data_IF_369536854322
#
_entry.id   IF_369536854322
#
_cell.length_a   1.000
_cell.length_b   1.000
_cell.length_c   1.000
_cell.angle_alpha   90.00
_cell.angle_beta   90.00
_cell.angle_gamma   90.00
#
_symmetry.space_group_name_H-M   'P 1'
#
loop_
_entity.id
_entity.type
_entity.pdbx_description
1 polymer ?
#
# COMPACT_ATOMS: atom_id res chain seq x y z
N UNK A 1 15.37 -40.08 -5.07
CA UNK A 1 15.66 -39.03 -6.61
C UNK A 1 14.40 -38.66 -6.80
N UNK A 2 14.09 -37.20 -6.58
CA UNK A 2 14.66 -36.13 -7.07
C UNK A 2 14.98 -34.84 -6.44
N UNK A 3 16.07 -34.53 -6.28
CA UNK A 3 16.01 -32.83 -5.94
C UNK A 3 15.03 -32.19 -6.39
N UNK A 4 14.37 -31.76 -6.02
CA UNK A 4 13.72 -30.90 -6.56
C UNK A 4 14.05 -29.33 -6.18
N UNK A 5 15.10 -29.14 -6.94
CA UNK A 5 15.77 -28.08 -6.63
C UNK A 5 15.03 -26.64 -6.85
N UNK A 6 14.60 -25.61 -6.02
CA UNK A 6 14.06 -24.44 -6.18
C UNK A 6 14.27 -24.06 -7.40
N UNK A 7 13.33 -24.06 -8.38
CA UNK A 7 14.04 -22.59 -9.46
C UNK A 7 13.58 -21.06 -9.04
N UNK A 8 15.02 -21.24 -8.85
CA UNK A 8 15.18 -19.49 -8.79
C UNK A 8 14.59 -18.86 -9.96
N UNK A 9 13.17 -18.27 -9.26
CA UNK A 9 12.94 -16.89 -9.77
C UNK A 9 13.68 -16.38 -11.00
N UNK A 10 14.16 -16.22 -11.96
CA UNK A 10 14.93 -15.23 -12.49
C UNK A 10 14.34 -14.00 -12.99
N UNK A 11 14.88 -12.92 -12.64
CA UNK A 11 14.24 -11.69 -13.28
C UNK A 11 14.38 -11.95 -14.87
N UNK A 12 13.55 -10.99 -15.77
CA UNK A 12 13.34 -10.91 -16.90
C UNK A 12 14.44 -9.32 -17.10
N UNK A 13 14.35 -9.52 -18.39
CA UNK A 13 15.46 -8.27 -19.18
C UNK A 13 14.45 -6.96 -18.88
N UNK A 14 14.64 -5.96 -18.42
CA UNK A 14 14.01 -4.83 -18.71
C UNK A 14 13.90 -4.60 -17.22
N UNK A 15 13.22 -5.44 -16.32
CA UNK A 15 13.05 -4.94 -14.63
C UNK A 15 13.70 -4.84 -13.99
N UNK A 16 13.83 -3.70 -12.77
CA UNK A 16 13.61 -3.18 -11.63
C UNK A 16 13.78 -3.88 -10.65
N UNK A 17 14.63 -4.15 -10.72
CA UNK A 17 15.17 -5.53 -8.86
C UNK A 17 15.99 -4.05 -7.61
N UNK A 18 15.95 -4.58 -6.39
CA UNK A 18 16.15 -4.06 -5.39
C UNK A 18 18.10 -5.16 -5.21
N UNK A 19 18.58 -4.12 -5.30
CA UNK A 19 19.70 -5.15 -4.69
C UNK A 19 20.57 -4.33 -3.54
N UNK A 20 21.56 -5.38 -2.82
CA UNK A 20 22.40 -4.97 -2.32
C UNK A 20 23.79 -5.05 -2.26
N UNK A 21 24.66 -4.38 -2.46
CA UNK A 21 26.28 -4.23 -3.18
C UNK A 21 26.80 -4.92 -1.98
N UNK A 22 27.33 -5.80 -2.54
CA UNK A 22 28.71 -6.60 -1.62
C UNK A 22 30.26 -6.51 -1.91
N UNK A 23 30.64 -6.02 -3.00
CA UNK A 23 31.87 -5.54 -3.24
C UNK A 23 31.97 -4.88 -4.73
N UNK A 24 32.75 -3.82 -4.07
CA UNK A 24 32.66 -2.62 -5.29
C UNK A 24 34.76 -2.93 -5.93
N UNK A 25 34.87 -2.98 -7.24
CA UNK A 25 35.82 -3.08 -7.60
C UNK A 25 35.75 -1.46 -8.89
N UNK A 26 37.33 -1.30 -9.59
CA UNK A 26 37.49 -0.48 -10.08
C UNK A 26 36.50 -0.19 -11.36
N UNK A 27 35.89 -1.63 -12.22
CA UNK A 27 35.46 -1.74 -13.20
C UNK A 27 33.84 -2.12 -12.97
N UNK A 28 33.45 -1.69 -11.79
CA UNK A 28 32.06 -2.03 -11.34
C UNK A 28 31.59 -2.20 -9.87
N UNK A 29 30.50 -2.58 -9.84
CA UNK A 29 30.31 -3.08 -8.61
C UNK A 29 29.14 -4.36 -8.52
N UNK A 30 29.59 -5.63 -7.57
CA UNK A 30 28.78 -6.74 -7.40
C UNK A 30 27.91 -6.19 -6.41
N UNK A 31 26.57 -7.20 -6.40
CA UNK A 31 25.55 -6.89 -6.07
C UNK A 31 24.70 -8.08 -6.08
N UNK A 32 24.02 -8.07 -4.73
CA UNK A 32 22.40 -9.47 -4.85
C UNK A 32 21.23 -8.97 -4.58
N UNK A 33 20.76 -9.37 -5.20
CA UNK A 33 19.24 -9.75 -5.52
C UNK A 33 18.16 -9.73 -4.48
N UNK A 34 17.72 -8.35 -3.89
CA UNK A 34 17.02 -9.22 -2.30
C UNK A 34 15.58 -10.04 -2.52
N UNK A 35 15.10 -9.42 -3.97
CA UNK A 35 14.04 -10.46 -4.15
C UNK A 35 14.25 -11.54 -4.79
N UNK A 36 15.34 -12.00 -5.51
CA UNK A 36 15.44 -13.41 -6.03
C UNK A 36 16.45 -14.20 -5.30
N UNK A 37 16.32 -14.89 -4.15
CA UNK A 37 17.14 -15.24 -3.35
C UNK A 37 18.85 -14.96 -3.12
N UNK A 38 19.23 -13.74 -3.43
CA UNK A 38 20.17 -13.58 -3.66
C UNK A 38 21.29 -13.26 -4.73
N UNK A 39 20.61 -13.86 -6.10
CA UNK A 39 21.26 -13.94 -7.24
C UNK A 39 22.86 -13.14 -7.27
N UNK A 40 23.69 -12.72 -7.53
CA UNK A 40 24.45 -12.28 -7.94
C UNK A 40 24.51 -11.27 -9.10
N UNK A 41 24.77 -10.20 -9.33
CA UNK A 41 24.60 -9.16 -10.05
C UNK A 41 25.93 -8.66 -10.56
N UNK A 42 26.17 -7.79 -11.61
CA UNK A 42 27.39 -6.83 -11.58
C UNK A 42 26.93 -5.89 -12.49
N UNK A 43 27.20 -4.18 -12.00
CA UNK A 43 26.83 -3.37 -12.59
C UNK A 43 28.76 -2.55 -12.88
N UNK A 44 28.83 -3.14 -14.40
CA UNK A 44 29.30 -2.36 -15.02
C UNK A 44 29.84 -0.99 -14.80
N UNK A 45 31.02 -0.44 -14.61
CA UNK A 45 31.59 1.34 -14.62
C UNK A 45 30.55 1.79 -15.22
N UNK A 46 30.37 1.60 -16.83
CA UNK A 46 29.70 2.32 -18.08
C UNK A 46 28.55 2.03 -17.63
N UNK A 47 27.73 1.47 -16.94
CA UNK A 47 26.06 1.82 -16.30
C UNK A 47 26.20 1.81 -14.99
N UNK A 48 26.97 2.87 -14.25
CA UNK A 48 26.75 3.45 -12.72
C UNK A 48 26.03 4.78 -13.45
N UNK A 49 26.91 5.69 -14.31
CA UNK A 49 26.33 7.27 -14.35
C UNK A 49 25.82 7.30 -16.03
N UNK A 50 25.50 8.11 -15.93
CA UNK A 50 25.32 8.90 -17.31
C UNK A 50 26.62 9.91 -17.95
N UNK A 51 26.93 10.32 -16.69
CA UNK A 51 28.43 11.02 -16.55
C UNK A 51 29.51 10.13 -16.38
N UNK A 52 30.67 11.08 -16.92
CA UNK A 52 32.02 10.33 -16.28
C UNK A 52 32.65 9.75 -15.04
N UNK A 53 32.40 9.11 -14.55
CA UNK A 53 32.38 8.32 -13.04
C UNK A 53 34.32 8.52 -12.38
N UNK A 54 34.84 9.24 -12.29
CA UNK A 54 36.02 9.27 -11.60
C UNK A 54 36.17 8.31 -10.43
N UNK A 55 35.05 7.72 -9.42
CA UNK A 55 35.23 7.09 -8.13
C UNK A 55 34.11 6.32 -8.08
N UNK A 56 33.90 5.18 -8.40
CA UNK A 56 32.65 4.32 -8.64
C UNK A 56 32.22 4.66 -6.56
N UNK A 57 32.78 4.55 -5.97
CA UNK A 57 32.49 4.65 -4.08
C UNK A 57 31.38 5.65 -4.11
N UNK A 58 31.68 6.85 -4.76
CA UNK A 58 30.55 7.75 -4.64
C UNK A 58 29.15 7.47 -4.91
N UNK A 59 28.97 6.03 -6.22
CA UNK A 59 27.88 6.22 -6.70
C UNK A 59 27.32 4.58 -6.03
N UNK A 60 28.07 3.78 -5.29
CA UNK A 60 28.04 2.66 -4.96
C UNK A 60 28.97 2.40 -3.53
N UNK A 61 28.42 1.83 -2.73
CA UNK A 61 29.35 1.64 -1.20
C UNK A 61 28.42 0.20 -0.83
N UNK A 62 29.19 -0.40 -0.26
CA UNK A 62 29.60 -2.17 0.57
C UNK A 62 28.09 -1.77 1.18
N UNK A 63 27.44 -2.34 1.37
CA UNK A 63 26.18 -2.70 1.96
C UNK A 63 24.83 -1.81 1.74
N UNK A 64 24.96 -0.67 0.33
CA UNK A 64 23.90 0.55 -0.12
C UNK A 64 23.35 -1.01 -0.90
N UNK A 65 21.53 -0.31 -0.52
CA UNK A 65 20.79 -0.99 -1.28
C UNK A 65 20.81 0.44 -2.28
N UNK A 66 20.45 -0.61 -3.75
CA UNK A 66 20.44 0.22 -4.91
C UNK A 66 19.29 -0.09 -6.07
N UNK A 67 18.52 0.62 -6.56
CA UNK A 67 17.22 0.05 -7.88
C UNK A 67 18.16 -0.24 -8.92
N UNK A 68 18.07 -1.14 -9.22
CA UNK A 68 19.16 -1.26 -10.95
C UNK A 68 17.91 -1.80 -11.98
N UNK A 69 18.27 -1.55 -13.13
CA UNK A 69 17.81 -2.19 -14.14
C UNK A 69 18.28 -3.46 -14.54
N UNK A 70 17.59 -4.35 -14.96
CA UNK A 70 18.04 -5.73 -15.69
C UNK A 70 18.06 -5.63 -17.20
N UNK A 71 19.63 -5.84 -17.63
CA UNK A 71 20.49 -5.51 -19.11
C UNK A 71 20.13 -7.07 -19.29
N UNK A 72 20.55 -7.84 -18.94
CA UNK A 72 21.10 -9.07 -19.58
C UNK A 72 20.93 -10.58 -18.50
N UNK A 73 20.56 -11.41 -18.40
CA UNK A 73 20.60 -12.80 -17.44
C UNK A 73 21.05 -13.69 -18.59
N UNK A 74 22.48 -14.05 -17.63
CA UNK A 74 23.23 -15.22 -17.86
C UNK A 74 22.89 -16.34 -17.42
N UNK A 75 22.17 -17.04 -17.91
CA UNK A 75 22.11 -18.91 -17.25
C UNK A 75 22.81 -19.47 -17.19
N UNK A 76 24.17 -19.75 -17.95
CA UNK A 76 25.38 -20.30 -17.51
C UNK A 76 25.83 -19.37 -16.48
N UNK A 77 26.35 -18.45 -16.23
CA UNK A 77 27.20 -17.94 -15.39
C UNK A 77 26.71 -17.49 -14.18
N UNK A 78 25.59 -17.58 -13.91
CA UNK A 78 24.70 -17.59 -12.89
C UNK A 78 24.62 -15.95 -12.54
N UNK A 79 25.31 -14.86 -13.06
CA UNK A 79 24.99 -13.70 -13.36
C UNK A 79 24.13 -12.75 -14.29
N UNK A 80 23.55 -11.61 -13.49
CA UNK A 80 23.12 -10.72 -14.32
C UNK A 80 23.52 -9.38 -14.27
N UNK A 81 23.55 -8.68 -15.49
CA UNK A 81 24.37 -7.70 -16.08
C UNK A 81 22.79 -6.46 -15.69
N UNK A 82 23.53 -5.63 -14.72
CA UNK A 82 22.82 -4.57 -14.12
C UNK A 82 22.93 -3.40 -14.52
N UNK A 83 22.47 -2.32 -14.73
CA UNK A 83 22.63 -0.81 -15.11
C UNK A 83 21.51 0.45 -13.67
N UNK A 84 22.48 0.82 -13.01
CA UNK A 84 22.49 2.35 -12.44
C UNK A 84 21.96 3.40 -13.36
N UNK A 85 22.00 3.63 -13.98
CA UNK A 85 22.27 5.17 -15.05
C UNK A 85 21.01 5.02 -15.63
N UNK A 86 20.32 3.61 -15.95
CA UNK A 86 19.38 3.69 -17.15
C UNK A 86 17.78 3.67 -16.11
N UNK A 87 17.81 3.79 -14.74
CA UNK A 87 16.88 4.10 -13.76
C UNK A 87 16.71 5.46 -13.47
N UNK A 88 14.86 5.85 -13.43
CA UNK A 88 14.92 7.44 -13.34
C UNK A 88 14.64 7.59 -12.15
N UNK A 89 14.78 8.80 -11.09
CA UNK A 89 13.78 8.92 -10.27
C UNK A 89 12.84 8.46 -9.77
N UNK A 90 11.98 8.86 -10.56
CA UNK A 90 10.64 8.01 -10.47
C UNK A 90 10.46 6.50 -10.32
N UNK A 91 11.33 5.59 -11.39
CA UNK A 91 11.18 4.52 -11.17
C UNK A 91 11.81 3.53 -10.07
N UNK A 92 13.16 4.52 -9.32
CA UNK A 92 13.76 4.16 -8.16
C UNK A 92 13.03 4.40 -6.87
N UNK A 93 12.09 5.28 -6.89
CA UNK A 93 11.73 5.96 -6.13
C UNK A 93 10.42 5.16 -5.73
N UNK A 94 9.41 4.90 -6.95
CA UNK A 94 8.20 3.77 -6.68
C UNK A 94 9.18 2.08 -6.65
N UNK A 95 9.92 1.72 -7.41
CA UNK A 95 10.37 0.64 -7.19
C UNK A 95 10.90 0.14 -5.57
N UNK A 96 11.71 1.12 -5.03
CA UNK A 96 11.89 1.25 -3.18
C UNK A 96 10.41 1.43 -2.89
N UNK A 97 9.34 1.62 -3.14
CA UNK A 97 8.37 1.83 -2.61
C UNK A 97 7.52 0.12 -2.25
N UNK A 98 7.41 0.16 -3.37
CA UNK A 98 7.20 -1.51 -4.08
C UNK A 98 7.97 -2.62 -2.72
N UNK A 99 9.38 -2.33 -3.11
CA UNK A 99 10.02 -3.40 -2.08
C UNK A 99 10.11 -3.39 -0.55
N UNK A 100 9.64 -2.08 -0.16
CA UNK A 100 9.41 -2.11 1.14
C UNK A 100 8.35 -2.47 1.56
N UNK A 101 7.41 -2.10 0.85
CA UNK A 101 5.65 -2.89 1.08
C UNK A 101 5.70 -4.35 1.28
N UNK A 102 6.59 -5.05 0.05
CA UNK A 102 6.62 -6.40 0.10
C UNK A 102 7.29 -6.89 1.35
N UNK A 103 8.48 -6.60 1.73
CA UNK A 103 9.57 -6.89 2.35
C UNK A 103 8.52 -6.77 4.17
N UNK A 104 7.52 -5.57 4.07
CA UNK A 104 6.72 -5.57 5.02
C UNK A 104 5.67 -6.50 5.50
N UNK A 105 5.06 -6.71 4.04
CA UNK A 105 3.96 -7.96 3.94
C UNK A 105 4.45 -9.21 4.31
N UNK A 106 5.74 -9.24 3.87
CA UNK A 106 6.65 -10.67 4.18
C UNK A 106 6.44 -11.15 5.93
N UNK A 107 7.05 -9.92 6.70
CA UNK A 107 7.04 -9.47 7.99
C UNK A 107 5.79 -9.83 8.75
N UNK A 108 4.65 -9.29 8.01
CA UNK A 108 3.44 -9.46 8.59
C UNK A 108 3.40 -10.97 8.51
N UNK A 109 3.06 -11.85 7.42
CA UNK A 109 2.90 -13.37 7.14
C UNK A 109 3.71 -14.15 8.07
N UNK A 110 5.32 -13.81 8.26
CA UNK A 110 5.83 -14.43 9.42
C UNK A 110 5.31 -14.37 10.97
N UNK A 111 5.04 -12.64 10.81
CA UNK A 111 4.84 -12.71 12.45
C UNK A 111 3.29 -13.61 12.64
N UNK A 112 2.45 -13.77 11.99
CA UNK A 112 1.15 -14.20 11.89
C UNK A 112 1.28 -15.92 11.80
N UNK A 113 2.42 -16.23 11.20
CA UNK A 113 2.71 -17.59 11.41
C UNK A 113 3.10 -18.17 12.44
N UNK A 114 3.86 -16.91 13.53
CA UNK A 114 4.28 -17.62 14.31
C UNK A 114 3.26 -17.47 15.68
N UNK A 115 2.36 -16.41 15.17
CA UNK A 115 1.07 -16.14 16.73
C UNK A 115 0.00 -17.84 16.41
N UNK A 116 0.60 -18.47 14.98
CA UNK A 116 -0.31 -19.10 14.80
C UNK A 116 0.49 -20.27 15.18
N UNK A 117 1.37 -20.27 15.35
CA UNK A 117 2.56 -22.05 15.75
C UNK A 117 2.83 -22.86 14.28
N UNK A 118 2.21 -21.85 12.96
CA UNK A 118 2.82 -22.69 11.71
C UNK A 118 3.59 -22.46 11.29
N UNK A 119 4.17 -23.37 10.55
CA UNK A 119 5.57 -23.58 9.63
C UNK A 119 5.66 -22.71 8.71
N UNK A 120 6.87 -22.38 8.08
CA UNK A 120 7.44 -21.29 7.05
C UNK A 120 6.60 -22.20 5.73
N UNK A 121 6.44 -23.51 5.50
CA UNK A 121 5.91 -24.14 4.38
C UNK A 121 4.36 -23.51 4.72
N UNK A 122 3.97 -23.59 5.56
CA UNK A 122 2.32 -23.05 5.70
C UNK A 122 2.21 -21.41 5.33
N UNK A 123 3.15 -20.33 5.38
CA UNK A 123 3.00 -19.13 5.34
C UNK A 123 3.93 -19.23 3.79
N UNK A 124 4.45 -19.95 2.90
CA UNK A 124 4.52 -19.66 1.92
C UNK A 124 3.15 -20.09 0.62
N UNK A 125 2.09 -21.26 1.46
CA UNK A 125 1.09 -21.57 0.70
C UNK A 125 -0.25 -20.25 0.55
N UNK A 126 -0.02 -19.76 2.24
CA UNK A 126 -0.97 -18.52 2.06
C UNK A 126 -0.07 -17.41 1.26
N UNK A 127 1.17 -16.90 1.16
CA UNK A 127 1.77 -16.48 0.21
C UNK A 127 1.39 -16.23 -1.56
N UNK A 128 1.25 -17.93 -1.85
CA UNK A 128 0.96 -18.04 -2.78
C UNK A 128 -0.61 -17.55 -3.10
N UNK A 129 -1.58 -18.11 -2.16
CA UNK A 129 -2.98 -17.74 -2.28
C UNK A 129 -3.22 -16.45 -2.79
N UNK A 130 -2.00 -15.39 -1.43
CA UNK A 130 -2.44 -13.73 -1.56
C UNK A 130 -2.08 -13.45 -3.25
N UNK A 131 -1.03 -14.23 -3.86
CA UNK A 131 -0.51 -13.78 -5.03
C UNK A 131 -1.04 -13.70 -6.23
N UNK A 132 -1.77 -15.24 -6.28
CA UNK A 132 -2.78 -15.40 -7.33
C UNK A 132 -4.24 -14.55 -7.25
N UNK A 133 -4.90 -14.21 -5.85
CA UNK A 133 -6.30 -13.92 -5.98
C UNK A 133 -5.86 -12.32 -5.75
N UNK A 134 -4.78 -11.79 -5.24
CA UNK A 134 -4.97 -10.33 -5.13
C UNK A 134 -3.89 -9.82 -5.72
N UNK A 135 -2.92 -10.52 -6.35
CA UNK A 135 -2.27 -9.92 -7.59
C UNK A 135 -1.01 -9.16 -6.54
N UNK A 136 -0.96 -9.67 -5.08
CA UNK A 136 0.47 -9.55 -4.50
C UNK A 136 0.01 -9.26 -2.84
N UNK A 137 1.48 -9.19 -2.33
CA UNK A 137 1.06 -9.30 -1.05
C UNK A 137 0.44 -8.20 -0.03
N UNK A 138 0.97 -7.02 -0.79
CA UNK A 138 0.57 -5.74 0.60
C UNK A 138 -0.87 -5.26 0.14
N UNK A 139 -1.37 -5.34 -0.78
CA UNK A 139 -2.84 -4.95 -1.33
C UNK A 139 -3.99 -5.69 -0.36
N UNK A 140 -3.37 -6.95 0.08
CA UNK A 140 -4.98 -7.50 0.68
C UNK A 140 -4.63 -6.89 2.01
N UNK A 141 -3.72 -7.08 2.58
CA UNK A 141 -3.36 -6.40 3.82
C UNK A 141 -3.85 -5.23 4.20
N UNK A 142 -3.62 -4.72 3.06
CA UNK A 142 -4.76 -2.66 3.09
C UNK A 142 -5.97 -3.06 3.00
N UNK A 143 -6.77 -3.86 2.05
CA UNK A 143 -7.88 -4.04 2.08
C UNK A 143 -8.37 -4.85 3.52
N UNK A 144 -7.53 -6.10 4.44
CA UNK A 144 -7.92 -6.35 5.62
C UNK A 144 -8.12 -5.56 6.49
N UNK A 145 -7.43 -4.51 6.81
CA UNK A 145 -7.20 -3.41 7.68
C UNK A 145 -8.34 -2.51 7.51
N UNK A 146 -8.70 -2.23 6.21
CA UNK A 146 -10.30 -1.88 6.36
C UNK A 146 -11.26 -1.92 6.39
N UNK A 147 -11.75 -3.33 5.52
CA UNK A 147 -13.15 -3.73 5.40
C UNK A 147 -12.89 -5.25 6.74
N UNK A 148 -11.88 -5.32 7.07
CA UNK A 148 -11.87 -6.04 7.86
C UNK A 148 -11.25 -8.39 7.37
N UNK A 149 -10.84 -8.89 8.43
CA UNK A 149 -10.37 -10.28 7.88
C UNK A 149 -11.26 -11.10 6.50
N UNK A 150 -12.44 -10.61 6.99
CA UNK A 150 -13.29 -11.42 6.02
C UNK A 150 -12.93 -11.24 4.02
N UNK A 151 -12.39 -9.83 4.08
CA UNK A 151 -11.86 -10.02 2.54
C UNK A 151 -10.70 -11.14 2.50
N UNK A 152 -9.88 -11.64 3.50
CA UNK A 152 -9.06 -12.18 2.74
C UNK A 152 -9.40 -14.10 3.04
N UNK A 153 -10.63 -13.99 3.70
CA UNK A 153 -11.31 -15.15 3.45
C UNK A 153 -12.21 -15.34 2.35
N UNK A 154 -12.82 -14.05 1.90
CA UNK A 154 -13.56 -14.50 0.75
C UNK A 154 -12.41 -14.84 -1.06
N UNK A 155 -11.17 -14.61 -0.08
CA UNK A 155 -9.89 -14.30 -1.15
C UNK A 155 -9.63 -15.90 -0.74
N UNK A 156 -10.36 -17.40 -0.07
CA UNK A 156 -9.74 -18.55 0.28
C UNK A 156 -8.84 -18.50 1.44
N UNK A 157 -8.65 -17.60 2.11
CA UNK A 157 -7.50 -17.85 3.11
C UNK A 157 -9.00 -19.01 4.41
N UNK A 158 -8.37 -19.51 5.41
CA UNK A 158 -8.68 -19.96 6.38
C UNK A 158 -9.22 -18.76 7.24
N UNK A 159 -10.35 -18.51 8.22
CA UNK A 159 -10.50 -17.86 9.34
C UNK A 159 -9.89 -17.02 10.09
N UNK A 160 -9.00 -18.64 10.37
CA UNK A 160 -7.70 -18.67 11.22
C UNK A 160 -6.68 -17.86 10.45
N UNK A 161 -6.25 -17.71 9.50
CA UNK A 161 -4.97 -17.30 8.81
C UNK A 161 -5.75 -15.95 8.52
N UNK A 162 -6.85 -15.08 8.12
CA UNK A 162 -7.51 -13.83 7.84
C UNK A 162 -7.32 -13.12 9.60
N UNK A 163 -7.65 -13.73 10.15
CA UNK A 163 -7.96 -13.24 11.75
C UNK A 163 -6.51 -13.22 11.92
N UNK A 164 -5.38 -13.73 11.95
CA UNK A 164 -4.06 -13.72 12.49
C UNK A 164 -3.56 -12.76 12.04
N UNK A 165 -3.45 -12.29 10.42
CA UNK A 165 -2.88 -11.72 9.23
C UNK A 165 -3.78 -10.16 9.63
N UNK A 166 -4.83 -10.11 10.08
CA UNK A 166 -5.51 -9.00 9.99
C UNK A 166 -5.45 -8.14 11.59
N UNK A 167 -5.18 -9.10 12.46
CA UNK A 167 -4.46 -8.50 13.84
C UNK A 167 -3.47 -8.15 13.81
N UNK A 168 -2.09 -8.71 13.14
CA UNK A 168 -0.85 -8.38 13.44
C UNK A 168 -0.53 -7.26 12.53
N UNK A 169 -1.42 -7.17 11.31
CA UNK A 169 -1.13 -5.98 10.23
C UNK A 169 -2.01 -4.74 10.99
N UNK A 170 -2.77 -4.98 12.12
CA UNK A 170 -3.33 -3.75 12.53
C UNK A 170 -2.33 -3.04 14.00
N UNK A 171 -1.32 -3.70 13.94
CA UNK A 171 -0.12 -3.60 14.83
C UNK A 171 1.01 -2.90 14.35
N UNK A 172 1.51 -3.49 13.14
CA UNK A 172 2.43 -2.98 12.23
C UNK A 172 2.17 -1.88 10.96
N UNK A 173 0.82 -2.29 10.48
CA UNK A 173 0.41 -0.96 9.80
C UNK A 173 -0.19 -0.05 10.54
N UNK A 174 0.58 1.07 10.67
CA UNK A 174 -0.44 2.72 10.86
C UNK A 174 -1.30 3.04 9.50
N UNK A 175 -2.38 3.28 9.15
CA UNK A 175 -2.60 3.97 8.11
C UNK A 175 -2.95 5.15 8.83
N UNK A 176 -1.74 5.69 7.82
CA UNK A 176 -2.12 7.16 8.41
C UNK A 176 -3.06 8.14 7.31
N UNK A 177 -4.22 8.06 7.98
CA UNK A 177 -5.38 8.75 7.89
C UNK A 177 -5.82 10.16 7.65
N UNK A 178 -5.66 10.68 7.05
CA UNK A 178 -6.09 12.34 6.87
C UNK A 178 -7.28 12.50 7.37
N UNK A 179 -8.14 13.39 8.27
CA UNK A 179 -9.08 13.46 8.94
C UNK A 179 -9.09 15.28 8.90
N UNK A 180 -10.43 15.55 8.05
CA UNK A 180 -11.00 16.41 7.73
C UNK A 180 -12.55 16.55 8.34
N UNK A 181 -12.58 18.00 8.67
CA UNK A 181 -13.68 18.15 9.27
C UNK A 181 -14.30 19.52 8.17
N UNK A 182 -16.19 19.47 8.43
CA UNK A 182 -16.61 20.51 7.89
C UNK A 182 -17.86 20.58 8.93
N UNK A 183 -18.19 22.03 8.86
CA UNK A 183 -19.13 22.19 9.70
C UNK A 183 -20.74 22.25 9.05
N UNK A 184 -21.94 22.15 9.32
CA UNK A 184 -23.03 22.38 8.45
C UNK A 184 -23.87 22.98 9.40
N UNK A 185 -24.83 23.61 9.31
CA UNK A 185 -25.70 24.43 9.87
C UNK A 185 -27.21 23.77 9.17
N UNK A 186 -28.21 23.52 9.63
CA UNK A 186 -29.35 22.96 9.13
C UNK A 186 -30.81 22.71 9.71
N UNK A 187 -31.63 23.40 9.18
CA UNK A 187 -32.93 23.82 9.93
C UNK A 187 -34.24 23.23 9.04
N UNK A 188 -35.11 22.82 9.93
CA UNK A 188 -35.95 22.53 9.35
C UNK A 188 -37.73 23.21 10.15
N UNK A 189 -38.53 23.54 9.40
CA UNK A 189 -39.70 24.24 10.24
C UNK A 189 -40.49 23.74 10.06
N UNK A 190 -41.29 22.18 9.28
CA UNK A 190 -41.85 21.28 9.14
C UNK A 190 -42.42 20.23 9.98
N UNK A 191 -43.46 20.11 9.98
CA UNK A 191 -44.27 18.79 10.89
C UNK A 191 -43.25 17.93 10.54
N UNK A 192 -42.45 17.53 11.43
CA UNK A 192 -41.84 16.30 11.26
C UNK A 192 -40.14 16.98 11.15
N UNK A 193 -39.72 18.03 11.43
CA UNK A 193 -38.61 18.68 10.94
C UNK A 193 -37.09 17.72 11.57
N UNK A 194 -37.48 17.39 12.72
CA UNK A 194 -36.44 16.74 13.27
C UNK A 194 -35.74 15.26 12.50
N UNK A 195 -36.79 14.64 12.20
CA UNK A 195 -36.85 13.51 11.38
C UNK A 195 -36.10 13.73 9.87
N UNK A 196 -36.62 15.03 9.19
CA UNK A 196 -36.13 15.10 7.96
C UNK A 196 -34.67 15.76 8.33
N UNK A 197 -34.27 16.45 9.28
CA UNK A 197 -32.95 16.60 9.46
C UNK A 197 -31.94 15.44 9.22
N UNK A 198 -32.30 14.46 10.37
CA UNK A 198 -31.57 13.09 10.39
C UNK A 198 -31.51 12.45 9.22
N UNK A 199 -32.72 12.61 8.82
CA UNK A 199 -32.50 11.56 7.25
C UNK A 199 -31.42 12.65 6.31
N UNK A 200 -31.60 14.16 6.54
CA UNK A 200 -30.26 14.47 5.77
C UNK A 200 -28.91 14.47 5.75
N UNK A 201 -28.98 13.89 7.47
CA UNK A 201 -27.78 13.96 7.93
C UNK A 201 -27.24 12.48 7.49
N UNK A 202 -28.52 11.82 7.52
CA UNK A 202 -27.66 10.37 7.39
C UNK A 202 -27.42 10.02 5.61
N UNK A 203 -27.77 10.83 4.79
CA UNK A 203 -27.78 10.80 3.34
C UNK A 203 -26.32 11.08 2.97
N UNK A 204 -25.50 11.84 4.12
CA UNK A 204 -24.14 11.50 3.99
C UNK A 204 -23.24 10.61 4.22
N UNK A 205 -23.27 9.64 4.83
CA UNK A 205 -23.21 8.28 4.89
C UNK A 205 -23.48 7.59 4.04
N UNK A 206 -24.12 7.17 3.30
CA UNK A 206 -24.59 6.87 2.17
C UNK A 206 -23.89 7.37 0.54
N UNK A 207 -22.72 8.54 0.73
CA UNK A 207 -22.60 8.84 -0.39
C UNK A 207 -21.62 7.62 -0.58
N UNK A 208 -21.01 7.51 -2.33
CA UNK A 208 -20.20 6.93 -3.13
C UNK A 208 -19.01 7.58 -2.37
N UNK A 209 -17.92 7.05 -1.85
CA UNK A 209 -17.00 7.15 -0.85
C UNK A 209 -15.31 6.43 -1.81
N UNK A 210 -14.26 6.94 -1.79
CA UNK A 210 -13.15 6.24 -1.92
C UNK A 210 -12.72 4.94 -0.88
N UNK A 211 -12.47 3.49 -0.86
CA UNK A 211 -12.01 2.87 -0.26
C UNK A 211 -11.30 3.17 1.31
N UNK A 212 -11.95 2.73 1.71
CA UNK A 212 -11.14 3.64 3.52
C UNK A 212 -11.80 4.85 4.02
N UNK A 213 -12.75 5.51 3.05
CA UNK A 213 -12.93 6.46 3.58
C UNK A 213 -14.36 6.20 4.83
N UNK A 214 -14.22 7.23 5.77
CA UNK A 214 -15.31 7.01 6.75
C UNK A 214 -16.12 8.09 7.54
N UNK A 215 -17.90 8.34 7.36
CA UNK A 215 -17.89 9.37 7.61
C UNK A 215 -18.52 9.74 8.81
N UNK A 216 -18.23 10.16 9.72
CA UNK A 216 -18.93 10.39 11.15
C UNK A 216 -19.58 11.87 10.87
N UNK A 217 -20.79 11.78 11.88
CA UNK A 217 -21.39 13.14 11.96
C UNK A 217 -21.95 13.28 13.40
N UNK A 218 -21.33 14.42 13.90
CA UNK A 218 -21.78 14.88 15.82
C UNK A 218 -22.56 16.03 15.29
N UNK A 219 -23.83 15.56 16.42
CA UNK A 219 -24.26 16.73 17.00
C UNK A 219 -23.65 18.14 17.59
N UNK A 220 -23.37 19.24 17.31
CA UNK A 220 -21.95 19.73 18.01
C UNK A 220 -23.83 20.97 19.00
N UNK A 221 -24.81 21.04 18.02
CA UNK A 221 -26.16 21.57 19.30
C UNK A 221 -26.62 22.42 18.28
N UNK A 222 -27.74 22.41 17.67
CA UNK A 222 -29.24 22.47 17.06
C UNK A 222 -28.71 24.42 17.11
N UNK A 223 -28.60 24.62 15.69
CA UNK A 223 -29.03 23.64 14.18
C UNK A 223 -27.61 23.46 13.72
N UNK A 224 -25.94 23.14 14.35
CA UNK A 224 -24.96 22.98 13.57
C UNK A 224 -24.80 21.61 14.46
N UNK A 225 -24.39 21.31 13.16
CA UNK A 225 -24.10 19.32 12.87
C UNK A 225 -22.39 19.30 12.21
N UNK A 226 -21.76 18.47 12.96
CA UNK A 226 -20.01 18.82 12.43
C UNK A 226 -19.96 16.67 11.90
N UNK A 227 -19.54 17.31 10.54
CA UNK A 227 -19.00 15.99 9.54
C UNK A 227 -18.01 16.06 9.69
N UNK A 228 -16.88 14.70 9.58
CA UNK A 228 -15.90 14.25 10.26
C UNK A 228 -15.28 13.13 9.18
N UNK A 229 -14.84 13.88 8.47
CA UNK A 229 -13.95 12.29 7.58
C UNK A 229 -12.75 12.16 7.34
N UNK A 230 -12.58 10.54 7.61
CA UNK A 230 -11.19 9.84 8.26
C UNK A 230 -11.32 8.90 6.76
N UNK A 231 -9.79 9.26 5.59
CA UNK A 231 -9.94 8.75 4.55
C UNK A 231 -8.13 8.51 4.21
N UNK A 232 -7.53 7.62 3.66
CA UNK A 232 -6.19 7.04 3.28
C UNK A 232 -5.72 8.56 2.57
N UNK A 233 -5.87 9.61 2.47
CA UNK A 233 -5.04 10.95 2.01
C UNK A 233 -5.69 11.90 2.03
N UNK A 234 -5.11 13.17 2.48
CA UNK A 234 -6.18 14.45 2.70
C UNK A 234 -6.78 14.31 1.73
N UNK A 235 -6.32 14.36 0.19
CA UNK A 235 -7.54 14.70 -1.34
C UNK A 235 -8.36 13.98 -1.31
N UNK A 236 -8.39 12.71 -0.66
CA UNK A 236 -9.57 11.54 -0.94
C UNK A 236 -10.59 12.04 0.41
N UNK A 237 -9.98 12.44 1.25
CA UNK A 237 -11.03 12.94 2.83
C UNK A 237 -11.49 14.63 2.54
N UNK A 238 -10.79 15.43 1.53
CA UNK A 238 -11.39 16.69 1.16
C UNK A 238 -12.61 16.55 0.43
N UNK A 239 -12.24 15.34 -0.50
CA UNK A 239 -13.30 14.90 -1.65
C UNK A 239 -14.67 14.74 -0.92
N UNK A 240 -14.38 13.72 0.07
CA UNK A 240 -15.37 12.73 0.19
C UNK A 240 -16.29 13.91 1.67
N UNK A 241 -15.81 14.87 1.95
CA UNK A 241 -16.19 15.50 2.68
C UNK A 241 -16.77 16.58 2.07
N UNK A 242 -16.29 17.07 0.93
CA UNK A 242 -17.57 17.96 -0.31
C UNK A 242 -18.73 17.52 -0.68
N UNK A 243 -18.28 16.32 -1.26
CA UNK A 243 -19.54 15.37 -1.66
C UNK A 243 -20.18 15.18 -0.28
N UNK A 244 -20.35 14.99 0.60
CA UNK A 244 -20.87 14.60 2.17
C UNK A 244 -21.68 15.52 2.71
N UNK A 245 -20.96 17.18 2.58
CA UNK A 245 -21.77 18.44 2.67
C UNK A 245 -23.06 18.57 1.89
N UNK A 246 -22.25 18.20 0.48
CA UNK A 246 -23.94 18.44 -0.77
C UNK A 246 -24.80 18.18 -0.82
N UNK A 247 -25.01 16.30 -0.27
CA UNK A 247 -25.55 15.79 -0.09
C UNK A 247 -26.37 15.61 1.08
N UNK A 248 -25.98 16.51 2.00
CA UNK A 248 -26.65 16.72 3.50
C UNK A 248 -27.61 18.36 2.66
N UNK A 249 -26.96 18.78 2.18
CA UNK A 249 -27.85 20.73 1.81
C UNK A 249 -28.66 20.49 0.86
N UNK A 250 -28.51 19.08 -0.16
CA UNK A 250 -29.55 18.71 -1.24
C UNK A 250 -30.16 18.14 -0.83
N UNK A 251 -29.98 17.56 0.09
CA UNK A 251 -31.15 16.48 0.85
C UNK A 251 -32.36 17.62 1.52
N UNK A 252 -31.58 18.25 2.46
CA UNK A 252 -32.48 19.17 3.03
C UNK A 252 -33.30 19.97 2.27
N UNK A 253 -32.70 20.57 1.43
CA UNK A 253 -33.41 21.94 0.50
C UNK A 253 -34.48 21.13 -0.24
N UNK A 254 -34.63 20.01 -1.08
CA UNK A 254 -35.18 18.80 -1.46
C UNK A 254 -36.64 18.39 -0.84
N UNK A 255 -36.46 18.77 1.20
CA UNK A 255 -37.27 18.48 2.01
C UNK A 255 -38.39 19.70 2.14
N UNK A 256 -37.38 21.02 2.11
CA UNK A 256 -38.31 22.33 2.19
C UNK A 256 -37.48 22.38 3.43
N UNK A 257 -36.37 22.65 4.19
CA UNK A 257 -35.29 22.60 5.06
C UNK A 257 -34.55 23.59 4.61
N UNK A 258 -33.71 24.47 5.18
CA UNK A 258 -32.92 25.10 5.08
C UNK A 258 -31.09 24.73 5.46
N UNK A 259 -30.24 24.92 4.68
CA UNK A 259 -28.70 24.58 5.14
C UNK A 259 -27.46 25.14 4.39
N UNK A 260 -26.44 25.24 5.52
CA UNK A 260 -25.34 26.18 4.56
C UNK A 260 -24.37 25.30 5.56
N UNK A 261 -22.92 25.09 4.55
CA UNK A 261 -21.78 25.37 5.09
C UNK A 261 -21.01 26.53 6.06
N UNK A 262 -20.64 26.04 7.12
CA UNK A 262 -20.08 27.29 7.63
C UNK A 262 -18.43 27.09 8.05
N UNK A 263 -17.79 26.08 7.49
CA UNK A 263 -16.44 26.03 7.80
C UNK A 263 -15.73 24.80 7.21
#
# INVERSE_FOLDING_TARGET
MSSQASQALMPEVGDLVVATVTRVEDYGAYVKLDEYSGIEGLVHISEISTTWVRNIREHARQGQKLVLKVLRVSSQRNQIDLSLRRVTGREKSEKMLEWKKERKAEAILKSAADKLKKTEEDAEDIRKILLDKFGGLYSPLEEALDEGPEVLVKGGLSSEWAQAIAEVTKTKIRLERSKVRGTVSVTCHKPGGVEIIKQALMSAKKIRKPRGSEVKIYSIGSPKYRIEVEAPSFEAAEKTLSLAVEEVLGTIKKAGGEGRKLG
#
